data_IF_229495536064
#
_entry.id   IF_229495536064
#
_cell.length_a   1.000
_cell.length_b   1.000
_cell.length_c   1.000
_cell.angle_alpha   90.00
_cell.angle_beta   90.00
_cell.angle_gamma   90.00
#
_symmetry.space_group_name_H-M   'P 1'
#
loop_
_entity.id
_entity.type
_entity.pdbx_description
1 polymer ?
#
# COMPACT_ATOMS: atom_id res chain seq x y z
N UNK A 1 3.49 -10.28 -7.77
CA UNK A 1 2.15 -10.20 -8.02
C UNK A 1 0.96 -9.45 -8.15
N UNK A 2 -0.49 -9.22 -8.70
CA UNK A 2 -0.53 -7.72 -8.47
C UNK A 2 -1.76 -7.12 -7.54
N UNK A 3 -0.85 -5.53 -7.14
CA UNK A 3 -1.14 -4.91 -6.41
C UNK A 3 -2.33 -3.63 -7.11
N UNK A 4 -3.63 -3.57 -6.47
CA UNK A 4 -4.70 -2.48 -6.73
C UNK A 4 -4.26 -1.18 -6.02
N UNK A 5 -3.71 0.12 -6.43
CA UNK A 5 -4.30 1.12 -5.70
C UNK A 5 -5.29 1.45 -6.09
N UNK A 6 -6.34 1.75 -4.81
CA UNK A 6 -7.46 2.44 -4.78
C UNK A 6 -7.93 4.29 -5.86
N UNK A 7 -8.51 4.11 -6.82
CA UNK A 7 -8.23 5.20 -7.70
C UNK A 7 -6.81 5.58 -8.77
N UNK A 8 -6.36 4.37 -8.67
CA UNK A 8 -4.93 4.41 -9.34
C UNK A 8 -4.98 3.41 -11.02
N UNK A 9 -5.61 2.34 -10.44
CA UNK A 9 -5.33 0.84 -11.05
C UNK A 9 -4.36 -0.07 -10.25
N UNK A 10 -4.08 -1.05 -11.47
CA UNK A 10 -3.17 -1.77 -11.06
C UNK A 10 -1.52 -1.82 -10.98
N UNK A 11 -1.09 -2.41 -10.43
CA UNK A 11 0.65 -2.33 -10.99
C UNK A 11 0.75 -3.97 -9.90
N UNK A 12 1.53 -3.95 -11.55
CA UNK A 12 2.23 -5.77 -11.66
C UNK A 12 3.90 -5.49 -10.40
N UNK A 13 3.96 -6.01 -9.47
CA UNK A 13 5.17 -6.39 -8.28
C UNK A 13 5.58 -7.76 -8.92
N UNK A 14 6.78 -7.67 -8.37
CA UNK A 14 7.71 -9.20 -8.35
C UNK A 14 7.56 -9.30 -6.94
N UNK A 15 7.17 -10.53 -6.34
CA UNK A 15 7.18 -10.96 -5.07
C UNK A 15 8.16 -11.14 -4.49
N UNK A 16 9.79 -10.58 -5.04
CA UNK A 16 10.92 -10.12 -4.50
C UNK A 16 10.64 -8.39 -3.82
N UNK A 17 9.84 -7.98 -4.18
CA UNK A 17 9.89 -6.83 -3.63
C UNK A 17 8.98 -6.48 -2.58
N UNK A 18 7.97 -7.68 -2.07
CA UNK A 18 7.33 -7.32 -1.02
C UNK A 18 7.80 -7.37 0.54
N UNK A 19 9.38 -7.89 0.11
CA UNK A 19 9.82 -7.59 1.11
C UNK A 19 10.23 -5.69 2.07
N UNK A 20 10.71 -5.47 0.63
CA UNK A 20 11.44 -3.81 0.82
C UNK A 20 9.57 -3.02 1.13
N UNK A 21 8.69 -3.84 0.70
CA UNK A 21 7.54 -2.77 1.09
C UNK A 21 6.74 -3.15 2.69
N UNK A 22 7.53 -4.49 3.20
CA UNK A 22 6.97 -4.62 4.97
C UNK A 22 7.22 -3.82 5.55
N UNK A 23 8.90 -3.54 5.37
CA UNK A 23 9.65 -2.15 6.36
C UNK A 23 8.92 -1.16 6.24
N UNK A 24 8.25 -0.83 5.47
CA UNK A 24 7.39 0.55 4.85
C UNK A 24 5.93 0.44 6.21
N UNK A 25 5.40 -0.81 5.62
CA UNK A 25 4.31 -1.03 6.32
C UNK A 25 4.02 -1.43 7.79
N UNK A 26 5.19 -1.89 8.23
CA UNK A 26 5.68 -1.89 9.68
C UNK A 26 5.81 -0.77 10.08
N UNK A 27 6.25 0.47 9.62
CA UNK A 27 6.28 1.87 10.14
C UNK A 27 4.58 2.61 9.85
N UNK A 28 4.04 2.36 8.71
CA UNK A 28 2.60 2.55 8.66
C UNK A 28 1.84 2.28 9.68
N UNK A 29 2.34 1.11 9.92
CA UNK A 29 1.18 0.55 11.33
C UNK A 29 1.23 1.37 12.79
N UNK A 30 2.88 1.29 12.92
CA UNK A 30 2.89 2.24 13.92
C UNK A 30 2.97 3.25 14.03
N UNK A 31 2.79 4.60 13.09
CA UNK A 31 2.52 6.01 13.00
C UNK A 31 1.02 5.53 13.49
N UNK A 32 0.36 4.50 12.85
CA UNK A 32 -1.31 4.12 12.92
C UNK A 32 -1.27 4.45 14.74
N UNK A 33 -1.02 3.06 15.40
CA UNK A 33 -0.89 3.03 16.89
C UNK A 33 -1.09 4.25 17.07
N UNK A 34 0.23 5.20 17.04
CA UNK A 34 0.91 5.76 17.78
C UNK A 34 -0.10 7.18 17.56
N UNK A 35 -1.20 7.21 16.51
CA UNK A 35 -2.10 8.43 16.20
C UNK A 35 -1.70 9.45 15.45
N UNK A 36 -0.14 9.10 14.92
CA UNK A 36 0.83 10.24 14.37
C UNK A 36 0.19 10.24 12.86
N UNK A 37 -0.86 11.19 12.65
CA UNK A 37 -1.79 11.85 11.18
C UNK A 37 -0.63 12.26 9.89
N UNK A 38 0.03 13.00 10.63
CA UNK A 38 1.19 13.77 9.44
C UNK A 38 2.09 12.45 9.26
N UNK A 39 2.97 11.51 10.20
CA UNK A 39 3.51 10.45 10.48
C UNK A 39 3.27 9.75 8.76
N UNK A 40 1.69 9.06 9.56
CA UNK A 40 1.44 7.89 8.48
C UNK A 40 0.78 8.48 6.87
N UNK A 41 0.65 10.03 7.08
CA UNK A 41 0.09 9.80 5.48
C UNK A 41 1.67 9.99 5.13
N UNK A 42 3.05 10.76 5.72
CA UNK A 42 4.45 10.67 4.39
C UNK A 42 4.93 9.25 4.65
N UNK A 43 4.67 8.33 5.30
CA UNK A 43 4.64 6.49 5.01
C UNK A 43 3.93 6.03 4.25
N UNK A 44 2.67 6.49 4.08
CA UNK A 44 1.61 6.25 3.01
C UNK A 44 2.64 6.56 2.10
N UNK A 45 2.26 7.41 1.69
CA UNK A 45 2.93 8.52 0.28
C UNK A 45 4.05 7.42 0.05
N UNK A 46 5.40 7.31 0.70
CA UNK A 46 6.51 6.38 0.76
C UNK A 46 5.72 5.03 0.17
N UNK A 47 5.14 4.42 0.18
CA UNK A 47 4.75 2.87 0.62
C UNK A 47 4.36 2.86 -1.19
N UNK A 48 3.26 3.75 -1.43
CA UNK A 48 2.68 3.74 -2.78
C UNK A 48 3.96 4.42 -3.63
N UNK A 49 4.52 5.24 -3.71
CA UNK A 49 5.86 5.81 -4.64
C UNK A 49 6.33 4.21 -4.40
N UNK A 50 6.94 3.76 -3.48
CA UNK A 50 7.63 2.50 -3.66
C UNK A 50 7.03 1.50 -4.64
N UNK A 51 5.69 1.04 -4.37
CA UNK A 51 4.91 0.47 -5.52
C UNK A 51 4.84 0.91 -6.93
N UNK A 52 4.93 2.02 -7.07
CA UNK A 52 5.02 2.58 -7.91
C UNK A 52 6.46 2.77 -8.81
N UNK A 53 7.54 2.48 -8.28
CA UNK A 53 9.05 2.47 -8.59
C UNK A 53 9.40 1.10 -9.01
N UNK A 54 9.15 0.39 -7.97
CA UNK A 54 9.16 -1.20 -8.10
C UNK A 54 8.50 -1.73 -9.38
N UNK A 55 7.21 -1.37 -9.65
CA UNK A 55 6.04 -2.03 -9.79
C UNK A 55 6.08 -1.48 -11.27
N UNK A 56 5.45 -2.24 -12.54
CA UNK A 56 5.04 -2.10 -13.84
C UNK A 56 3.64 -1.88 -13.79
N UNK A 57 2.77 -0.22 -14.09
CA UNK A 57 1.77 -0.19 -14.15
C UNK A 57 1.01 -1.02 -15.07
N UNK A 58 -0.18 -1.59 -14.92
CA UNK A 58 -1.14 -1.96 -16.36
C UNK A 58 -1.94 -1.15 -16.79
N UNK A 59 -2.31 -1.15 -17.61
CA UNK A 59 -3.82 -1.05 -18.25
C UNK A 59 -4.55 -0.37 -17.46
N UNK A 60 -5.41 0.86 -17.56
CA UNK A 60 -6.64 0.99 -16.96
C UNK A 60 -7.99 0.26 -17.33
N UNK A 61 -7.77 -0.27 -18.39
CA UNK A 61 -8.81 -1.59 -18.55
C UNK A 61 -8.27 -3.12 -18.08
N UNK A 62 -7.38 -3.31 -17.39
CA UNK A 62 -6.95 -4.41 -16.49
C UNK A 62 -7.91 -4.63 -15.58
N UNK A 63 -8.32 -5.48 -15.85
CA UNK A 63 -9.17 -6.11 -14.36
C UNK A 63 -8.54 -7.52 -14.05
N UNK A 64 -7.38 -7.74 -13.35
CA UNK A 64 -6.55 -8.64 -13.09
C UNK A 64 -6.95 -8.48 -11.88
N UNK A 65 -7.16 -10.05 -11.07
CA UNK A 65 -7.47 -10.56 -9.62
C UNK A 65 -6.29 -9.75 -9.07
N UNK A 66 -6.49 -9.14 -7.99
CA UNK A 66 -5.37 -8.76 -7.16
C UNK A 66 -5.09 -9.23 -5.69
N UNK A 67 -4.12 -8.91 -6.01
CA UNK A 67 -3.82 -10.24 -4.43
C UNK A 67 -3.27 -9.10 -3.39
N UNK A 68 -3.02 -8.04 -3.37
CA UNK A 68 -2.87 -7.13 -2.40
C UNK A 68 -4.02 -5.97 -2.83
N UNK A 69 -4.33 -5.23 -2.04
CA UNK A 69 -5.27 -4.10 -2.04
C UNK A 69 -4.33 -2.90 -1.24
N UNK A 70 -4.57 -1.39 -1.70
CA UNK A 70 -3.56 -0.52 -1.44
C UNK A 70 -4.30 0.42 -1.31
N UNK A 71 -4.43 1.12 0.21
CA UNK A 71 -5.63 2.80 0.09
C UNK A 71 -5.39 3.30 -1.26
N UNK A 72 -5.97 4.71 -0.75
CA UNK A 72 -6.13 6.20 -2.13
C UNK A 72 -4.66 7.03 -1.34
N UNK A 73 -3.81 7.55 -1.90
CA UNK A 73 -3.17 8.54 -1.68
C UNK A 73 -3.47 9.83 -0.99
N UNK A 74 -5.16 10.03 -0.63
CA UNK A 74 -5.49 10.46 0.29
C UNK A 74 -6.61 10.22 1.01
N UNK A 75 -6.77 8.72 1.41
CA UNK A 75 -6.85 8.06 2.34
C UNK A 75 -6.68 8.51 3.67
N UNK A 76 -7.61 9.05 4.59
CA UNK A 76 -7.40 9.25 6.09
C UNK A 76 -6.75 8.05 6.88
N UNK A 77 -6.34 8.28 7.88
CA UNK A 77 -5.75 7.66 9.37
C UNK A 77 -6.82 6.34 9.37
N UNK A 78 -8.33 6.67 9.55
CA UNK A 78 -9.49 5.80 10.19
C UNK A 78 -9.82 5.27 8.83
N UNK A 79 -9.58 5.78 7.32
CA UNK A 79 -10.02 4.89 6.46
C UNK A 79 -9.00 3.57 5.68
N UNK A 80 -7.94 3.86 6.53
CA UNK A 80 -6.99 2.89 6.46
C UNK A 80 -6.66 2.14 7.58
N UNK A 81 -7.07 2.60 8.65
CA UNK A 81 -7.44 1.63 9.95
C UNK A 81 -8.77 0.88 9.50
N UNK A 82 -9.72 1.21 8.88
CA UNK A 82 -10.77 -0.06 8.62
C UNK A 82 -10.19 -1.16 7.40
N UNK A 83 -9.14 -0.76 6.57
CA UNK A 83 -8.95 -1.57 5.84
C UNK A 83 -7.64 -2.44 5.93
N UNK A 84 -7.24 -2.54 7.09
CA UNK A 84 -5.63 -2.87 7.95
C UNK A 84 -6.35 -4.26 8.60
N UNK A 85 -5.67 -5.35 8.72
CA UNK A 85 -5.45 -6.22 9.58
C UNK A 85 -4.58 -6.17 10.67
N UNK A 86 -4.96 -7.26 11.41
CA UNK A 86 -3.53 -6.85 12.88
C UNK A 86 -1.98 -6.94 11.82
N UNK A 87 -1.44 -7.74 10.59
CA UNK A 87 -0.27 -8.20 9.91
C UNK A 87 -0.04 -7.04 9.05
N UNK A 88 -0.80 -5.55 8.91
CA UNK A 88 -0.95 -4.02 8.38
C UNK A 88 -1.44 -4.23 7.05
N UNK A 89 -0.94 -3.54 5.80
CA UNK A 89 -1.55 -4.01 4.68
C UNK A 89 -1.30 -4.87 3.73
N UNK A 90 0.46 -5.15 3.91
CA UNK A 90 1.51 -6.24 3.32
C UNK A 90 1.24 -7.54 3.57
N UNK A 91 1.01 -9.01 3.25
CA UNK A 91 0.81 -9.56 3.94
C UNK A 91 2.58 -10.47 3.54
N UNK A 92 2.77 -11.43 4.69
CA UNK A 92 4.06 -11.59 5.29
C UNK A 92 3.97 -12.81 4.47
#
# INVERSE_FOLDING_TARGET
MIVRIMGEGQVKLADSHVVELNELDDVLLKEMESGDGPGFRTTLHALLDKVRELGTPLPDDSLEPSELILPAPDATLEDVRAMLSDDGLIPN
#
